data_IF_374297446304
#
_entry.id   IF_374297446304
#
_cell.length_a   1.000
_cell.length_b   1.000
_cell.length_c   1.000
_cell.angle_alpha   90.00
_cell.angle_beta   90.00
_cell.angle_gamma   90.00
#
_symmetry.space_group_name_H-M   'P 1'
#
loop_
_entity.id
_entity.type
_entity.pdbx_description
1 polymer ?
#
# COMPACT_ATOMS: atom_id res chain seq x y z
N UNK A 1 -11.72 -11.93 -10.47
CA UNK A 1 -11.09 -12.46 -9.36
C UNK A 1 -9.55 -11.96 -9.03
N UNK A 2 -8.43 -12.45 -9.05
CA UNK A 2 -7.49 -11.98 -9.11
C UNK A 2 -7.55 -10.46 -9.74
N UNK A 3 -7.90 -10.05 -10.80
CA UNK A 3 -7.43 -9.43 -11.44
C UNK A 3 -8.31 -8.19 -11.33
N UNK A 4 -9.23 -8.03 -10.68
CA UNK A 4 -10.00 -6.78 -9.91
C UNK A 4 -9.20 -6.24 -8.81
N UNK A 5 -8.23 -7.14 -7.97
CA UNK A 5 -7.81 -6.82 -6.77
C UNK A 5 -6.80 -6.49 -7.43
N UNK A 6 -5.51 -6.71 -8.49
CA UNK A 6 -4.79 -6.41 -8.78
C UNK A 6 -4.87 -4.71 -9.40
N UNK A 7 -6.34 -4.60 -10.13
CA UNK A 7 -5.94 -3.50 -10.40
C UNK A 7 -6.33 -2.24 -9.60
N UNK A 8 -6.73 -2.55 -8.38
CA UNK A 8 -7.23 -1.44 -7.20
C UNK A 8 -5.87 -1.17 -6.58
N UNK A 9 -5.17 -2.41 -6.64
CA UNK A 9 -3.73 -2.20 -6.42
C UNK A 9 -3.14 -1.07 -6.96
N UNK A 10 -2.89 -0.98 -8.35
CA UNK A 10 -1.97 -0.32 -9.34
C UNK A 10 -2.86 1.06 -9.14
N UNK A 11 -4.29 0.83 -8.86
CA UNK A 11 -4.29 2.49 -8.80
C UNK A 11 -4.13 3.50 -7.28
N UNK A 12 -3.98 2.57 -6.29
CA UNK A 12 -3.10 2.95 -5.40
C UNK A 12 -1.83 3.17 -5.54
N UNK A 13 -1.03 1.71 -5.63
CA UNK A 13 0.66 2.35 -5.84
C UNK A 13 0.92 2.09 -7.44
N UNK A 14 1.13 2.64 -7.91
CA UNK A 14 1.29 2.81 -9.32
C UNK A 14 2.76 1.77 -9.77
N UNK A 15 3.75 2.09 -8.86
CA UNK A 15 4.99 0.91 -9.19
C UNK A 15 5.22 0.37 -8.18
N UNK A 16 5.45 -0.77 -7.68
CA UNK A 16 5.73 -1.86 -6.86
C UNK A 16 7.02 -2.59 -7.31
N UNK A 17 8.42 -2.11 -6.00
CA UNK A 17 9.49 -2.63 -6.64
C UNK A 17 9.54 -3.86 -5.86
N UNK A 18 10.61 -4.93 -6.58
CA UNK A 18 10.41 -6.35 -6.45
C UNK A 18 10.43 -6.75 -5.09
N UNK A 19 9.61 -7.82 -4.22
CA UNK A 19 10.03 -8.20 -3.45
C UNK A 19 9.27 -7.28 -1.95
N UNK A 20 8.10 -6.48 -2.75
CA UNK A 20 7.09 -5.73 -1.85
C UNK A 20 6.25 -6.50 -2.12
N UNK A 21 4.84 -6.60 -0.99
CA UNK A 21 3.88 -6.59 -1.52
C UNK A 21 2.50 -5.90 -1.04
N UNK A 22 1.87 -5.35 -2.25
CA UNK A 22 0.65 -4.94 -1.60
C UNK A 22 -0.46 -5.31 -2.00
N UNK A 23 -1.42 -5.19 -1.04
CA UNK A 23 -2.84 -5.18 -0.69
C UNK A 23 -3.73 -4.41 -0.34
N UNK A 24 -5.37 -4.20 -0.81
CA UNK A 24 -5.90 -3.64 -0.30
C UNK A 24 -7.20 -4.38 0.32
N UNK A 25 -7.81 -3.61 1.55
CA UNK A 25 -9.12 -4.53 1.95
C UNK A 25 -9.80 -2.99 1.77
N UNK A 26 -11.00 -3.67 2.33
CA UNK A 26 -12.10 -2.24 1.97
C UNK A 26 -12.79 -2.85 3.19
N UNK A 27 -13.36 -1.73 3.98
CA UNK A 27 -14.27 -1.94 5.25
C UNK A 27 -15.22 -0.96 5.09
N UNK A 28 -15.88 -0.80 4.85
CA UNK A 28 -16.93 -0.53 4.40
C UNK A 28 -16.88 1.13 3.28
N UNK A 29 -16.10 1.81 4.21
CA UNK A 29 -16.06 3.40 3.65
C UNK A 29 -14.44 3.41 3.81
N UNK A 30 -13.56 3.03 4.08
CA UNK A 30 -12.18 2.50 4.35
C UNK A 30 -11.48 1.61 3.54
N UNK A 31 -10.71 2.46 3.46
CA UNK A 31 -9.24 1.10 2.23
C UNK A 31 -8.61 1.21 3.04
N UNK A 32 -7.96 0.03 3.67
CA UNK A 32 -7.06 -0.14 4.32
C UNK A 32 -5.53 -0.43 3.23
N UNK A 33 -4.79 -0.09 3.03
CA UNK A 33 -3.59 -0.53 2.25
C UNK A 33 -2.45 -1.04 2.58
N UNK A 34 -2.22 -2.33 3.05
CA UNK A 34 -1.45 -2.89 3.23
C UNK A 34 0.13 -3.14 2.53
N UNK A 35 1.28 -2.61 3.22
CA UNK A 35 2.59 -2.78 2.22
C UNK A 35 3.80 -3.24 3.06
N UNK A 36 4.30 -4.07 2.36
CA UNK A 36 5.14 -5.26 3.11
C UNK A 36 6.23 -5.82 2.34
N UNK A 37 7.57 -4.88 2.62
CA UNK A 37 8.64 -5.04 2.64
C UNK A 37 9.57 -6.66 3.13
N UNK A 38 9.30 -7.05 1.91
CA UNK A 38 10.13 -9.31 2.00
C UNK A 38 11.77 -9.26 1.54
N UNK A 39 12.25 -7.93 1.48
CA UNK A 39 13.07 -7.86 1.05
C UNK A 39 14.28 -7.81 2.59
N UNK A 40 15.49 -8.15 2.41
CA UNK A 40 16.43 -7.70 3.23
C UNK A 40 16.98 -6.92 3.78
N UNK A 41 16.87 -5.75 2.69
CA UNK A 41 17.39 -4.37 2.88
C UNK A 41 15.80 -3.41 2.98
N UNK A 42 16.17 -2.35 3.64
CA UNK A 42 15.22 -1.12 3.06
C UNK A 42 14.75 -0.91 1.47
N UNK A 43 13.82 -0.79 1.25
CA UNK A 43 13.66 -0.29 0.04
C UNK A 43 12.54 0.91 -0.23
N UNK A 44 13.16 1.67 -1.08
CA UNK A 44 12.23 2.81 -1.25
C UNK A 44 10.98 3.04 -2.26
N UNK A 45 9.80 3.10 -1.66
CA UNK A 45 8.62 2.85 -2.15
C UNK A 45 7.67 4.25 -2.36
N UNK A 46 7.18 4.56 -3.84
CA UNK A 46 6.38 5.36 -3.17
C UNK A 46 5.19 5.19 -2.87
N UNK A 47 4.30 5.91 -1.84
CA UNK A 47 2.91 5.49 -2.02
C UNK A 47 1.95 6.39 -1.36
N UNK A 48 1.18 6.95 -2.07
CA UNK A 48 -0.01 7.51 -2.10
C UNK A 48 -0.65 8.22 -0.74
N UNK A 49 0.03 8.96 0.32
CA UNK A 49 0.04 9.12 1.55
C UNK A 49 -1.05 10.45 1.58
N UNK A 50 -0.83 10.98 0.58
CA UNK A 50 -1.41 11.98 0.69
C UNK A 50 -3.22 11.79 0.41
N UNK A 51 -3.65 10.90 -0.26
CA UNK A 51 -4.83 10.50 0.13
C UNK A 51 -4.76 9.37 0.55
N UNK A 52 -3.95 8.53 0.85
CA UNK A 52 -4.16 7.24 1.97
C UNK A 52 -2.91 7.65 3.49
N UNK A 53 -3.22 8.22 4.27
CA UNK A 53 -2.03 8.92 4.95
C UNK A 53 -1.78 7.45 5.99
N UNK A 54 -0.64 7.40 6.31
CA UNK A 54 -0.03 6.06 7.40
C UNK A 54 -0.64 6.14 8.76
N UNK A 55 -0.96 4.84 9.20
CA UNK A 55 -2.10 4.43 9.98
C UNK A 55 -1.09 3.71 10.86
N UNK A 56 -0.39 2.58 10.20
CA UNK A 56 0.87 1.61 11.23
C UNK A 56 2.02 1.80 10.83
N UNK A 57 2.69 1.42 11.28
CA UNK A 57 4.24 1.45 11.19
C UNK A 57 5.18 2.53 10.83
N UNK A 58 6.44 2.49 10.38
CA UNK A 58 6.65 4.02 10.11
C UNK A 58 6.97 3.71 8.39
N UNK A 59 6.71 4.94 7.81
CA UNK A 59 7.03 5.41 6.41
C UNK A 59 7.59 6.71 6.10
N UNK A 60 8.88 7.15 5.47
CA UNK A 60 9.06 8.29 5.19
C UNK A 60 9.68 8.16 3.50
N UNK A 61 9.01 7.33 2.84
CA UNK A 61 9.36 7.33 1.88
C UNK A 61 10.26 5.85 1.14
N UNK A 62 10.75 5.10 2.61
CA UNK A 62 11.47 4.07 2.76
C UNK A 62 11.28 2.93 3.61
N UNK A 63 10.50 1.56 3.04
CA UNK A 63 10.18 0.61 4.31
C UNK A 63 11.44 -0.19 4.47
N UNK A 64 11.19 -0.40 5.87
CA UNK A 64 12.42 -1.05 6.42
C UNK A 64 12.44 -2.53 6.11
N UNK A 65 13.97 -3.20 5.92
CA UNK A 65 13.51 -4.46 5.45
C UNK A 65 12.61 -4.94 6.60
N UNK A 66 11.96 -6.08 6.05
CA UNK A 66 10.71 -6.94 6.37
C UNK A 66 9.75 -6.19 7.10
N UNK A 67 9.41 -4.64 6.94
CA UNK A 67 9.06 -3.92 7.64
C UNK A 67 7.03 -4.05 7.02
N UNK A 68 6.36 -3.45 8.13
CA UNK A 68 4.85 -3.45 7.38
C UNK A 68 4.25 -2.52 7.67
N UNK A 69 3.81 -1.50 6.09
CA UNK A 69 3.35 -0.51 6.46
C UNK A 69 1.62 -0.62 6.01
N UNK A 70 0.96 0.22 6.65
CA UNK A 70 -0.77 0.28 6.81
C UNK A 70 -1.22 1.79 6.24
N UNK A 71 -1.69 1.99 5.29
CA UNK A 71 -1.98 3.26 4.62
C UNK A 71 -3.63 2.96 4.96
N UNK A 72 -4.47 4.04 5.63
CA UNK A 72 -5.91 4.28 5.83
C UNK A 72 -6.20 5.31 4.95
N UNK A 73 -7.44 5.02 4.11
CA UNK A 73 -8.16 6.32 3.05
C UNK A 73 -9.03 6.19 3.02
N UNK A 74 -10.15 7.41 2.63
CA UNK A 74 -11.57 7.06 2.42
C UNK A 74 -11.78 6.05 1.03
N UNK A 75 -12.55 5.24 1.01
CA UNK A 75 -12.57 4.68 -0.50
C UNK A 75 -13.04 5.36 -1.15
N UNK A 76 -12.34 5.29 -2.45
CA UNK A 76 -12.85 5.88 -3.57
C UNK A 76 -13.76 5.62 -4.50
N UNK A 77 -14.64 6.38 -4.84
CA UNK A 77 -15.85 6.44 -5.03
C UNK A 77 -15.82 6.49 -6.75
N UNK A 78 -15.03 6.60 -7.11
CA UNK A 78 -15.24 6.60 -8.34
C UNK A 78 -14.02 5.70 -8.83
N UNK A 79 -14.01 4.81 -8.88
CA UNK A 79 -12.98 4.05 -8.75
C UNK A 79 -13.27 3.11 -10.06
#
# INVERSE_FOLDING_TARGET
RKIAKEAGVKRVVAHIPEGVEVSVRRNQDTDYVFVQNFNRQPVEVKLPTERYPVWLGEYDGTIGRFGTVVLKGKAGEKE
#
